data_IF_208010580504
#
_entry.id   IF_208010580504
#
_cell.length_a   1.000
_cell.length_b   1.000
_cell.length_c   1.000
_cell.angle_alpha   90.00
_cell.angle_beta   90.00
_cell.angle_gamma   90.00
#
_symmetry.space_group_name_H-M   'P 1'
#
loop_
_entity.id
_entity.type
_entity.pdbx_description
1 polymer ?
#
# COMPACT_ATOMS: atom_id res chain seq x y z
N UNK A 1 57.00 -10.10 35.33
CA UNK A 1 56.08 -9.55 35.78
C UNK A 1 54.76 -9.75 34.85
N UNK A 2 53.98 -9.79 34.63
CA UNK A 2 53.08 -10.03 33.88
C UNK A 2 52.07 -9.04 33.85
N UNK A 3 51.20 -8.80 32.54
CA UNK A 3 50.46 -7.72 32.68
C UNK A 3 49.81 -8.11 31.62
N UNK A 4 49.21 -9.28 31.89
CA UNK A 4 47.77 -9.69 31.12
C UNK A 4 46.64 -8.60 30.57
N UNK A 5 46.69 -7.88 29.29
CA UNK A 5 45.24 -7.24 28.65
C UNK A 5 44.63 -7.96 28.00
N UNK A 6 43.17 -7.99 29.04
CA UNK A 6 41.78 -8.80 28.50
C UNK A 6 41.32 -7.92 27.20
N UNK A 7 41.94 -8.32 25.96
CA UNK A 7 41.33 -7.81 24.65
C UNK A 7 39.52 -8.11 24.83
N UNK A 8 38.64 -7.07 24.27
CA UNK A 8 37.51 -7.03 24.33
C UNK A 8 37.00 -7.87 23.22
N UNK A 9 36.33 -8.62 23.13
CA UNK A 9 35.81 -9.32 21.73
C UNK A 9 34.66 -8.66 21.32
N UNK A 10 35.15 -7.88 20.67
CA UNK A 10 33.83 -7.10 19.57
C UNK A 10 33.13 -8.08 18.81
N UNK A 11 31.92 -7.89 19.14
CA UNK A 11 30.67 -8.97 18.58
C UNK A 11 30.82 -8.40 17.33
N UNK A 12 31.01 -9.63 16.57
CA UNK A 12 30.80 -9.72 14.83
C UNK A 12 29.42 -9.24 14.87
N UNK A 13 28.97 -8.27 14.25
CA UNK A 13 27.57 -7.53 13.89
C UNK A 13 27.06 -8.48 12.23
N UNK A 14 26.23 -9.22 12.50
CA UNK A 14 25.54 -10.31 11.44
C UNK A 14 25.75 -9.44 10.27
N UNK A 15 26.29 -9.98 9.18
CA UNK A 15 26.04 -9.46 8.09
C UNK A 15 25.06 -8.87 7.04
N UNK A 16 23.93 -8.81 7.85
CA UNK A 16 22.74 -8.42 7.21
C UNK A 16 21.29 -7.75 8.04
N UNK A 17 22.36 -6.95 9.29
CA UNK A 17 20.88 -6.26 9.76
C UNK A 17 20.61 -5.11 9.40
N UNK A 18 19.44 -4.91 8.99
CA UNK A 18 18.96 -3.62 8.69
C UNK A 18 19.34 -2.48 9.95
N UNK A 19 19.60 -1.44 9.27
CA UNK A 19 19.77 -0.24 10.27
C UNK A 19 19.01 0.14 10.94
N UNK A 20 18.67 0.75 12.68
CA UNK A 20 17.88 0.72 13.47
C UNK A 20 16.37 1.76 13.25
N UNK A 21 17.02 2.76 12.33
CA UNK A 21 17.01 3.91 11.41
C UNK A 21 16.09 3.42 10.26
N UNK A 22 16.57 2.53 9.45
CA UNK A 22 15.40 1.93 8.65
C UNK A 22 14.99 0.78 8.94
N UNK A 23 14.97 0.47 10.13
CA UNK A 23 13.68 -1.02 10.57
C UNK A 23 12.40 -0.25 11.18
N UNK A 24 12.75 1.35 12.12
CA UNK A 24 11.87 1.70 12.12
C UNK A 24 10.53 2.90 10.80
N UNK A 25 11.65 3.24 9.89
CA UNK A 25 10.63 3.48 8.73
C UNK A 25 9.78 2.49 8.25
N UNK A 26 10.95 0.87 7.90
CA UNK A 26 9.87 -0.16 7.54
C UNK A 26 8.69 -0.62 8.51
N UNK A 27 9.08 -0.30 9.91
CA UNK A 27 7.72 -0.58 10.45
C UNK A 27 6.60 0.32 10.46
N UNK A 28 6.76 1.55 10.42
CA UNK A 28 5.96 2.82 10.23
C UNK A 28 5.08 2.84 9.11
N UNK A 29 6.39 2.38 7.87
CA UNK A 29 5.06 2.50 6.37
C UNK A 29 4.66 0.68 6.45
N UNK A 30 4.81 -0.31 7.09
CA UNK A 30 4.07 -1.45 7.18
C UNK A 30 2.42 -1.23 8.04
N UNK A 31 2.82 -0.66 9.08
CA UNK A 31 1.63 0.02 9.77
C UNK A 31 0.77 0.74 9.12
N UNK A 32 0.79 2.04 8.28
CA UNK A 32 0.47 2.56 7.48
C UNK A 32 -0.22 1.83 6.77
N UNK A 33 0.26 0.91 5.91
CA UNK A 33 -0.36 -0.28 5.02
C UNK A 33 -1.48 -1.00 5.74
N UNK A 34 -1.33 -1.43 6.92
CA UNK A 34 -2.20 -2.15 7.55
C UNK A 34 -3.53 -1.41 7.65
N UNK A 35 -3.02 -0.15 8.23
CA UNK A 35 -4.53 1.15 8.15
C UNK A 35 -4.97 1.27 7.46
N UNK A 36 -4.67 1.51 5.98
CA UNK A 36 -5.20 1.61 5.10
C UNK A 36 -6.05 0.27 4.35
N UNK A 37 -5.66 -0.69 4.94
CA UNK A 37 -6.95 -1.96 4.42
C UNK A 37 -8.30 -1.73 5.20
N UNK A 38 -8.14 -1.38 6.45
CA UNK A 38 -9.34 -1.50 7.21
C UNK A 38 -9.54 -0.15 7.39
N UNK A 39 -11.05 -0.11 7.65
CA UNK A 39 -11.39 1.27 7.30
C UNK A 39 -11.63 2.31 8.48
N UNK A 40 -10.27 2.12 9.52
CA UNK A 40 -10.04 1.94 10.72
C UNK A 40 -10.28 1.44 11.71
N UNK A 41 -9.36 1.72 12.73
CA UNK A 41 -8.88 0.37 13.96
C UNK A 41 -8.44 1.19 15.28
N UNK A 42 -8.29 -0.24 16.18
CA UNK A 42 -7.72 0.32 17.18
C UNK A 42 -6.33 0.00 17.69
N UNK A 43 -5.60 0.88 18.45
CA UNK A 43 -4.51 0.32 18.78
C UNK A 43 -3.95 -0.98 19.13
N UNK A 44 -5.07 -1.95 19.85
CA UNK A 44 -4.72 -3.26 20.25
C UNK A 44 -4.88 -3.97 18.94
N UNK A 45 -6.31 -3.82 18.25
CA UNK A 45 -6.22 -4.58 17.01
C UNK A 45 -4.83 -4.39 15.79
N UNK A 46 -4.24 -3.32 15.65
CA UNK A 46 -3.39 -2.74 14.91
C UNK A 46 -2.08 -3.36 15.40
N UNK A 47 -1.82 -3.82 16.65
CA UNK A 47 -0.66 -4.17 17.33
C UNK A 47 -0.57 -5.84 17.52
N UNK A 48 -2.01 -5.98 17.14
CA UNK A 48 -2.05 -7.60 17.06
C UNK A 48 -1.04 -7.87 15.60
N UNK A 49 -2.29 -7.05 14.53
CA UNK A 49 -2.15 -7.39 13.36
C UNK A 49 -0.64 -7.55 13.04
N UNK A 50 0.16 -6.22 13.47
CA UNK A 50 1.35 -5.73 12.98
C UNK A 50 2.51 -6.78 13.77
N UNK A 51 2.32 -7.38 14.52
CA UNK A 51 2.40 -8.26 15.87
C UNK A 51 3.97 -7.59 16.35
N UNK A 52 3.54 -6.36 16.66
CA UNK A 52 4.49 -5.33 17.34
C UNK A 52 3.54 -5.10 18.90
N UNK A 53 4.54 -4.61 19.75
CA UNK A 53 4.37 -4.47 21.24
C UNK A 53 3.23 -3.27 20.74
N UNK A 54 2.56 -2.92 21.71
CA UNK A 54 1.04 -1.48 22.27
C UNK A 54 2.00 -0.64 22.10
N UNK A 55 2.64 -0.49 22.83
CA UNK A 55 3.43 0.59 22.96
C UNK A 55 4.58 0.91 22.14
N UNK A 56 5.17 0.39 20.95
CA UNK A 56 5.81 0.31 20.11
C UNK A 56 4.86 0.93 19.08
N UNK A 57 3.76 0.57 18.82
CA UNK A 57 2.60 0.91 17.73
C UNK A 57 2.45 2.19 18.08
N UNK A 58 1.93 2.33 19.52
CA UNK A 58 1.37 3.94 19.67
C UNK A 58 2.71 5.20 19.34
N UNK A 59 4.01 4.98 19.80
CA UNK A 59 4.84 5.54 19.11
C UNK A 59 5.25 6.10 17.66
N UNK A 60 4.67 4.80 16.60
CA UNK A 60 5.04 5.19 15.50
C UNK A 60 4.08 5.38 14.81
N UNK A 61 2.33 5.60 15.46
CA UNK A 61 1.36 6.13 15.07
C UNK A 61 0.76 7.39 15.34
N UNK A 62 1.66 7.87 16.65
CA UNK A 62 2.04 9.04 16.99
C UNK A 62 3.18 10.19 15.82
N UNK A 63 3.88 9.50 15.70
CA UNK A 63 4.96 10.08 14.88
C UNK A 63 4.34 10.03 13.15
N UNK A 64 3.49 9.17 13.06
CA UNK A 64 2.81 9.16 11.66
C UNK A 64 1.98 10.49 11.77
N UNK A 65 1.27 10.58 12.86
CA UNK A 65 0.14 11.36 12.67
C UNK A 65 0.74 13.10 13.17
N UNK A 66 1.36 13.34 13.52
CA UNK A 66 2.51 14.71 13.30
C UNK A 66 3.04 14.92 12.10
N UNK A 67 3.12 13.92 11.19
CA UNK A 67 3.41 14.00 9.79
C UNK A 67 1.80 14.26 9.05
N UNK A 68 0.68 14.01 9.53
CA UNK A 68 -0.22 13.91 9.10
C UNK A 68 -0.57 12.43 8.08
N UNK A 69 -0.01 11.45 8.38
CA UNK A 69 0.11 10.27 7.69
C UNK A 69 -1.37 9.37 8.19
N UNK A 70 -1.26 9.70 9.41
CA UNK A 70 -2.30 9.16 10.20
C UNK A 70 -3.36 9.88 10.92
N UNK A 71 -4.55 9.66 11.38
CA UNK A 71 -5.17 10.34 12.22
C UNK A 71 -6.18 9.43 13.23
N UNK A 72 -6.10 9.95 14.26
CA UNK A 72 -6.61 9.40 15.40
C UNK A 72 -7.99 10.50 15.54
N UNK A 73 -9.15 9.04 16.13
CA UNK A 73 -10.84 9.92 16.35
C UNK A 73 -10.52 9.45 17.97
N UNK A 74 -10.27 10.55 18.63
CA UNK A 74 -10.08 10.84 20.14
C UNK A 74 -11.21 10.24 21.05
N UNK A 75 -12.82 10.32 20.29
CA UNK A 75 -13.92 9.79 20.76
C UNK A 75 -13.81 8.07 20.72
N UNK A 76 -13.25 7.41 19.66
CA UNK A 76 -13.92 6.24 19.14
C UNK A 76 -12.26 5.36 19.42
N UNK A 77 -11.55 6.15 19.52
CA UNK A 77 -10.14 5.44 19.67
C UNK A 77 -9.37 4.71 18.21
N UNK A 78 -9.88 5.04 17.37
CA UNK A 78 -9.79 4.56 16.19
C UNK A 78 -8.71 5.54 15.15
N UNK A 79 -7.99 4.87 14.46
CA UNK A 79 -6.64 5.46 13.70
C UNK A 79 -7.02 4.73 12.83
N UNK A 80 -7.03 6.33 11.60
CA UNK A 80 -7.25 5.92 10.18
C UNK A 80 -6.16 6.87 9.20
N UNK A 81 -6.16 6.21 8.15
CA UNK A 81 -5.36 7.02 7.60
C UNK A 81 -5.36 9.18 6.69
N UNK A 82 -4.15 9.54 7.32
CA UNK A 82 -4.24 10.76 7.58
C UNK A 82 -4.34 11.58 5.98
N UNK A 83 -4.63 13.01 5.88
CA UNK A 83 -4.91 13.93 5.14
C UNK A 83 -3.68 13.64 4.10
N UNK A 84 -2.57 13.30 4.48
CA UNK A 84 -1.14 13.60 3.94
C UNK A 84 -1.06 12.89 2.99
N UNK A 85 -1.09 11.16 3.20
CA UNK A 85 -0.84 10.18 2.79
C UNK A 85 -2.07 10.30 1.52
N UNK A 86 -3.08 10.75 1.28
CA UNK A 86 -4.16 10.81 0.11
C UNK A 86 -3.23 11.93 -0.52
N UNK A 87 -2.95 13.28 -0.03
CA UNK A 87 -2.37 14.27 -0.80
C UNK A 87 -1.10 13.41 -1.75
N UNK A 88 -0.20 12.82 -0.97
CA UNK A 88 1.36 12.06 -1.89
C UNK A 88 0.61 10.72 -2.42
N UNK A 89 -0.75 10.39 -2.49
CA UNK A 89 -0.55 9.52 -3.37
C UNK A 89 -1.39 10.12 -4.81
N UNK A 90 -2.09 11.48 -4.68
CA UNK A 90 -2.26 11.88 -5.38
C UNK A 90 -1.14 12.70 -6.88
N UNK A 91 -0.28 12.87 -5.92
CA UNK A 91 1.22 13.47 -6.81
C UNK A 91 1.12 12.18 -8.01
N UNK A 92 1.09 11.06 -7.57
CA UNK A 92 1.19 9.65 -8.34
C UNK A 92 0.38 9.35 -9.43
N UNK A 93 -1.15 10.17 -9.40
CA UNK A 93 -2.08 9.81 -9.89
C UNK A 93 -1.81 11.09 -11.07
N UNK A 94 -1.59 12.38 -10.61
CA UNK A 94 -1.35 13.91 -11.20
C UNK A 94 0.02 13.21 -12.43
N UNK A 95 0.77 13.21 -12.21
CA UNK A 95 2.00 12.60 -12.99
C UNK A 95 1.84 11.63 -13.91
N UNK A 96 1.24 10.50 -13.69
CA UNK A 96 0.57 9.53 -15.09
C UNK A 96 -0.81 9.73 -16.10
N UNK A 97 -0.86 11.05 -15.38
CA UNK A 97 -2.47 11.64 -15.67
C UNK A 97 -3.79 10.41 -16.35
N UNK A 98 -3.87 9.39 -16.21
CA UNK A 98 -4.37 8.29 -16.15
C UNK A 98 -5.64 8.48 -15.89
N UNK A 99 -6.27 9.09 -14.67
CA UNK A 99 -7.81 9.21 -14.38
C UNK A 99 -8.37 9.84 -15.75
N UNK A 100 -7.46 11.40 -15.57
CA UNK A 100 -8.08 11.78 -17.07
C UNK A 100 -7.95 11.80 -18.63
N UNK A 101 -7.25 11.04 -18.66
CA UNK A 101 -7.27 10.22 -20.06
C UNK A 101 -7.85 9.30 -19.79
N UNK A 102 -7.62 8.01 -19.60
CA UNK A 102 -9.58 7.09 -19.25
C UNK A 102 -10.52 7.19 -19.27
N UNK A 103 -10.40 8.25 -18.39
CA UNK A 103 -12.07 8.58 -18.49
C UNK A 103 -13.33 8.52 -19.39
N UNK A 104 -12.96 9.03 -20.60
CA UNK A 104 -13.96 9.24 -21.88
C UNK A 104 -14.07 7.41 -22.22
N UNK A 105 -12.61 7.10 -22.27
CA UNK A 105 -13.06 5.49 -22.62
C UNK A 105 -13.77 4.33 -22.00
N UNK A 106 -13.51 4.70 -20.52
CA UNK A 106 -13.47 3.76 -19.34
C UNK A 106 -15.44 3.99 -19.42
N UNK A 107 -15.81 5.55 -19.82
CA UNK A 107 -17.14 5.43 -19.90
C UNK A 107 -17.82 5.36 -21.32
N UNK A 108 -16.75 5.12 -22.57
CA UNK A 108 -17.80 4.33 -23.38
C UNK A 108 -17.76 2.59 -23.30
N UNK A 109 -16.75 2.49 -23.00
CA UNK A 109 -16.34 0.92 -22.49
C UNK A 109 -17.90 0.45 -21.92
N UNK A 110 -17.96 1.39 -20.85
CA UNK A 110 -19.41 1.25 -19.61
C UNK A 110 -20.43 1.20 -20.56
N UNK A 111 -20.73 2.34 -21.44
CA UNK A 111 -22.15 2.42 -21.68
C UNK A 111 -22.49 1.76 -23.06
N UNK A 112 -21.42 0.83 -23.53
CA UNK A 112 -21.36 0.11 -24.65
C UNK A 112 -21.78 -1.50 -23.84
N UNK A 113 -21.10 -1.93 -22.75
CA UNK A 113 -20.50 -3.49 -22.25
C UNK A 113 -22.02 -3.37 -21.07
N UNK A 114 -22.79 -2.23 -20.62
CA UNK A 114 -23.60 -2.43 -19.79
C UNK A 114 -22.95 -2.50 -18.33
N UNK A 115 -21.52 -2.98 -18.13
CA UNK A 115 -20.44 -3.73 -17.24
C UNK A 115 -19.73 -2.64 -16.55
N UNK A 116 -19.12 -2.40 -15.27
CA UNK A 116 -18.22 -1.39 -15.03
C UNK A 116 -16.66 -1.59 -15.31
N UNK A 117 -16.42 -0.37 -16.23
CA UNK A 117 -14.98 -0.30 -17.00
C UNK A 117 -13.99 0.06 -15.65
N UNK A 118 -12.85 -0.79 -15.43
CA UNK A 118 -11.74 -0.17 -14.94
C UNK A 118 -10.56 -0.06 -15.66
N UNK A 119 -9.58 0.87 -14.99
CA UNK A 119 -8.15 1.19 -15.13
C UNK A 119 -7.38 0.72 -14.28
N UNK A 120 -6.18 -0.30 -14.59
CA UNK A 120 -4.96 -0.69 -13.72
C UNK A 120 -3.59 -0.55 -14.70
N UNK A 121 -2.86 -0.38 -13.18
CA UNK A 121 -1.34 -0.59 -13.79
C UNK A 121 -0.65 -1.82 -13.50
N UNK A 122 0.07 -2.17 -14.06
CA UNK A 122 0.84 -3.31 -13.45
C UNK A 122 2.03 -2.72 -12.70
N UNK A 123 2.04 -3.63 -11.86
CA UNK A 123 3.70 -3.16 -10.68
C UNK A 123 3.79 -4.36 -9.83
N UNK A 124 4.97 -4.92 -10.56
CA UNK A 124 5.71 -6.39 -9.26
C UNK A 124 4.62 -7.57 -9.26
N UNK A 125 4.24 -7.88 -10.75
CA UNK A 125 3.20 -8.61 -10.88
C UNK A 125 1.86 -9.03 -10.74
N UNK A 126 1.55 -7.56 -10.16
CA UNK A 126 0.31 -7.25 -9.77
C UNK A 126 -0.28 -6.18 -10.51
N UNK A 127 -2.35 -6.27 -10.86
CA UNK A 127 -2.37 -5.12 -11.33
C UNK A 127 -2.85 -4.03 -10.16
N UNK A 128 -2.62 -3.29 -10.02
CA UNK A 128 -3.40 -1.83 -9.13
C UNK A 128 -4.36 -1.40 -9.93
N UNK A 129 -5.48 -1.31 -9.43
CA UNK A 129 -6.56 -0.86 -9.28
C UNK A 129 -6.38 1.15 -9.52
N UNK A 130 -6.45 1.74 -10.30
CA UNK A 130 -6.41 2.97 -10.67
C UNK A 130 -7.80 4.10 -10.34
N UNK A 131 -8.20 3.08 -10.87
CA UNK A 131 -9.91 4.43 -11.51
C UNK A 131 -10.88 3.20 -11.98
N UNK A 132 -12.13 3.80 -11.86
CA UNK A 132 -13.35 3.37 -12.52
C UNK A 132 -14.18 3.89 -12.92
N UNK A 133 -15.03 3.48 -13.87
CA UNK A 133 -16.63 4.05 -14.14
C UNK A 133 -17.49 2.72 -13.54
N UNK A 134 -18.23 2.93 -13.13
CA UNK A 134 -19.68 1.52 -12.39
C UNK A 134 -20.75 1.45 -13.60
N UNK A 135 -20.99 0.82 -13.99
CA UNK A 135 -22.37 0.41 -14.39
C UNK A 135 -23.46 0.85 -12.94
N UNK A 136 -24.49 0.82 -14.04
CA UNK A 136 -25.67 1.03 -13.83
C UNK A 136 -26.43 -0.07 -12.69
N UNK A 137 -25.89 -1.28 -13.43
CA UNK A 137 -26.61 -3.05 -12.54
C UNK A 137 -26.85 -2.89 -10.88
N UNK A 138 -28.06 -3.45 -10.60
CA UNK A 138 -27.99 -3.15 -9.27
C UNK A 138 -26.73 -4.30 -8.64
N UNK A 139 -26.25 -5.19 -9.43
CA UNK A 139 -24.97 -6.02 -9.06
C UNK A 139 -24.15 -5.82 -10.14
N UNK A 140 -22.99 -5.49 -9.34
CA UNK A 140 -21.53 -5.05 -10.04
C UNK A 140 -20.20 -5.07 -9.43
N UNK A 141 -19.25 -5.49 -9.86
CA UNK A 141 -18.42 -5.61 -9.42
C UNK A 141 -17.57 -4.47 -8.79
N UNK A 142 -17.28 -3.89 -8.15
CA UNK A 142 -16.51 -3.05 -7.03
C UNK A 142 -15.13 -3.12 -6.62
N UNK A 143 -13.91 -2.06 -7.01
CA UNK A 143 -12.93 -2.69 -6.88
C UNK A 143 -12.25 -1.38 -6.14
N UNK A 144 -12.12 -1.34 -4.85
CA UNK A 144 -11.23 0.36 -4.63
C UNK A 144 -10.21 0.58 -4.98
N UNK A 145 -10.15 1.92 -5.75
CA UNK A 145 -8.54 2.40 -6.24
C UNK A 145 -7.35 1.89 -5.18
N UNK A 146 -5.95 1.90 -5.60
CA UNK A 146 -5.21 1.17 -4.81
C UNK A 146 -5.37 -0.21 -4.35
N UNK A 147 -6.49 -1.39 -4.40
CA UNK A 147 -6.53 -2.31 -4.19
C UNK A 147 -5.59 -2.95 -5.53
N UNK A 148 -4.74 -4.54 -5.10
CA UNK A 148 -3.97 -5.04 -5.63
C UNK A 148 -4.90 -6.62 -6.28
N UNK A 149 -4.24 -6.90 -7.25
CA UNK A 149 -4.64 -8.35 -7.61
C UNK A 149 -4.03 -9.18 -8.72
N UNK A 150 -3.95 -10.26 -8.47
CA UNK A 150 -3.11 -10.70 -9.66
C UNK A 150 -3.28 -10.86 -10.88
N UNK A 151 -2.08 -10.71 -11.98
CA UNK A 151 -2.33 -10.46 -13.13
C UNK A 151 -3.04 -10.81 -14.18
N UNK A 152 -2.86 -12.46 -13.83
CA UNK A 152 -2.88 -13.62 -14.24
C UNK A 152 -4.74 -13.24 -14.47
N UNK A 153 -4.93 -13.34 -13.32
CA UNK A 153 -6.65 -13.50 -13.12
C UNK A 153 -7.50 -12.15 -13.20
N UNK A 154 -7.14 -11.32 -13.48
CA UNK A 154 -7.96 -10.54 -13.81
C UNK A 154 -8.09 -9.68 -15.47
N UNK A 155 -9.19 -9.38 -15.69
CA UNK A 155 -9.76 -8.97 -17.25
C UNK A 155 -8.33 -7.42 -17.50
N UNK A 156 -8.50 -6.70 -16.44
CA UNK A 156 -7.14 -5.77 -16.51
C UNK A 156 -6.19 -6.57 -16.99
N UNK A 157 -5.58 -7.18 -16.27
CA UNK A 157 -4.23 -7.71 -16.58
C UNK A 157 -3.79 -8.74 -17.67
N UNK A 158 -5.08 -9.66 -17.94
CA UNK A 158 -5.18 -10.34 -19.53
C UNK A 158 -4.81 -8.77 -20.50
N UNK A 159 -5.56 -8.26 -20.70
CA UNK A 159 -5.37 -6.83 -21.24
C UNK A 159 -4.11 -6.25 -21.65
N UNK A 160 -3.27 -6.35 -20.08
CA UNK A 160 -1.79 -5.62 -20.20
C UNK A 160 -1.19 -7.01 -20.68
N UNK A 161 -1.26 -8.00 -20.34
CA UNK A 161 -0.43 -9.51 -21.13
C UNK A 161 -0.27 -9.45 -22.39
N UNK A 162 -2.03 -9.08 -22.80
CA UNK A 162 -1.86 -9.42 -23.93
C UNK A 162 -0.88 -8.53 -24.98
N UNK A 163 -0.18 -7.35 -24.45
CA UNK A 163 0.83 -6.30 -25.12
C UNK A 163 2.43 -6.82 -24.80
N UNK A 164 2.15 -7.49 -24.07
CA UNK A 164 3.37 -7.99 -23.48
C UNK A 164 4.25 -9.86 -24.89
N UNK A 165 5.42 -9.02 -24.91
CA UNK A 165 6.21 -10.41 -25.66
C UNK A 165 6.25 -11.65 -24.84
N UNK A 166 6.27 -12.74 -25.26
CA UNK A 166 6.51 -14.40 -24.51
C UNK A 166 7.49 -14.14 -23.58
N UNK A 167 9.03 -13.32 -23.54
CA UNK A 167 10.16 -13.02 -23.28
C UNK A 167 9.77 -12.10 -21.63
N UNK A 168 8.87 -11.39 -22.25
CA UNK A 168 8.38 -10.78 -20.58
C UNK A 168 7.49 -11.42 -19.83
N UNK A 169 6.08 -12.17 -20.25
CA UNK A 169 5.37 -12.96 -19.99
C UNK A 169 6.23 -13.86 -19.01
N UNK A 170 7.43 -14.62 -19.62
CA UNK A 170 8.23 -15.65 -18.89
C UNK A 170 8.97 -15.33 -17.78
N UNK A 171 9.24 -14.03 -17.55
CA UNK A 171 9.83 -13.55 -15.68
C UNK A 171 9.07 -13.30 -14.98
#
# INVERSE_FOLDING_TARGET
MDASGKGKRGRKAGENATPASVQVLDRSLSLLAIIAEVDGSTLTTLSERSGMAPSTVHRLLTSLAQHGMATNDTETGTWTVGVKAFEIGNAFLRFRKLGTISRPFLKRLMDESGETANIGIEDDGDVVFISQVESHAPMRAFFRPGRRGPIHASGIGKAILSTWSDTEIAK
#
